data_IF_067638647558
#
_entry.id   IF_067638647558
#
_cell.length_a   1.000
_cell.length_b   1.000
_cell.length_c   1.000
_cell.angle_alpha   90.00
_cell.angle_beta   90.00
_cell.angle_gamma   90.00
#
_symmetry.space_group_name_H-M   'P 1'
#
loop_
_entity.id
_entity.type
_entity.pdbx_description
1 polymer ?
#
# COMPACT_ATOMS: atom_id res chain seq x y z
N UNK A 1 -10.22 -2.89 3.56
CA UNK A 1 -10.09 -1.80 3.45
C UNK A 1 -8.68 -2.33 2.34
N UNK A 2 -7.69 -2.40 3.30
CA UNK A 2 -6.46 -3.05 3.13
C UNK A 2 -6.35 -3.68 1.56
N UNK A 3 -6.63 -4.92 2.13
CA UNK A 3 -6.96 -6.20 1.25
C UNK A 3 -7.19 -5.81 0.32
N UNK A 4 -8.47 -4.96 -0.08
CA UNK A 4 -9.20 -4.68 -0.99
C UNK A 4 -8.39 -3.44 -2.37
N UNK A 5 -7.36 -2.54 -1.89
CA UNK A 5 -6.47 -1.96 -1.81
C UNK A 5 -5.00 -2.95 -2.74
N UNK A 6 -4.38 -3.77 -2.22
CA UNK A 6 -3.74 -4.93 -2.53
C UNK A 6 -4.06 -5.65 -3.40
N UNK A 7 -5.81 -6.21 -3.18
CA UNK A 7 -5.96 -6.67 -4.57
C UNK A 7 -6.20 -6.25 -6.02
N UNK A 8 -6.31 -4.55 -6.00
CA UNK A 8 -6.90 -3.46 -6.97
C UNK A 8 -5.27 -2.47 -7.30
N UNK A 9 -4.07 -3.14 -6.93
CA UNK A 9 -2.89 -2.94 -7.19
C UNK A 9 -2.68 -1.37 -6.74
N UNK A 10 -3.81 -0.65 -5.35
CA UNK A 10 -3.79 0.56 -4.71
C UNK A 10 -2.87 1.03 -3.67
N UNK A 11 -2.25 2.37 -3.67
CA UNK A 11 -1.90 2.48 -2.31
C UNK A 11 -2.32 2.22 -1.08
N UNK A 12 -2.01 1.41 0.03
CA UNK A 12 -2.69 1.46 1.21
C UNK A 12 -2.02 1.51 2.69
N UNK A 13 -2.50 1.40 3.29
CA UNK A 13 -1.67 1.90 4.81
C UNK A 13 -0.75 0.81 5.35
N UNK A 14 -0.97 -0.57 5.35
CA UNK A 14 -0.61 -1.49 5.51
C UNK A 14 -0.97 -1.47 7.23
N UNK A 15 -1.44 -0.94 7.65
CA UNK A 15 -2.06 -0.56 9.12
C UNK A 15 -3.45 -0.89 9.42
N UNK A 16 -3.88 -1.42 10.10
CA UNK A 16 -5.36 -1.59 11.08
C UNK A 16 -6.00 -0.24 11.75
N UNK A 17 -5.43 0.53 12.12
CA UNK A 17 -5.93 1.59 12.67
C UNK A 17 -6.27 2.66 11.21
N UNK A 18 -7.69 3.26 11.59
CA UNK A 18 -7.88 3.78 10.53
C UNK A 18 -7.14 5.34 10.66
N UNK A 19 -6.92 6.53 10.76
CA UNK A 19 -5.80 7.46 11.01
C UNK A 19 -4.67 6.98 10.22
N UNK A 20 -4.44 6.49 9.99
CA UNK A 20 -3.16 6.31 8.71
C UNK A 20 -3.74 6.25 7.55
N UNK A 21 -4.97 6.08 7.22
CA UNK A 21 -5.54 6.50 5.90
C UNK A 21 -5.30 7.64 5.55
N UNK A 22 -4.92 8.58 6.49
CA UNK A 22 -4.89 10.20 6.51
C UNK A 22 -2.96 10.42 5.48
N UNK A 23 -2.31 9.75 5.51
CA UNK A 23 -1.12 9.48 4.85
C UNK A 23 -0.69 9.11 3.74
N UNK A 24 -2.09 8.62 3.14
CA UNK A 24 -2.07 7.78 1.95
C UNK A 24 -2.91 7.91 1.03
N UNK A 25 -2.63 8.53 -0.26
CA UNK A 25 -3.32 9.12 -1.27
C UNK A 25 -2.96 10.09 -1.52
N UNK A 26 -3.66 11.06 -2.46
CA UNK A 26 -3.89 12.54 -2.71
C UNK A 26 -5.20 12.84 -1.93
N UNK A 27 -4.37 13.81 -1.06
CA UNK A 27 -5.19 14.94 -0.37
C UNK A 27 -6.37 16.02 -1.31
N UNK A 28 -7.60 15.50 -1.26
CA UNK A 28 -8.89 15.76 -1.88
C UNK A 28 -9.50 16.97 -1.04
N UNK A 29 -10.20 17.81 -1.75
CA UNK A 29 -11.22 18.86 -1.14
C UNK A 29 -12.61 18.78 -1.99
N UNK A 30 -12.29 18.33 -3.18
CA UNK A 30 -13.55 17.56 -4.18
C UNK A 30 -13.38 16.20 -4.18
N UNK A 31 -14.08 15.01 -3.27
CA UNK A 31 -14.02 13.82 -3.14
C UNK A 31 -15.00 13.55 -4.43
N UNK A 32 -14.89 12.33 -4.94
CA UNK A 32 -15.33 11.20 -6.26
C UNK A 32 -15.94 9.86 -4.92
N UNK A 33 -17.10 9.19 -5.40
CA UNK A 33 -17.21 8.32 -5.28
C UNK A 33 -16.20 6.88 -5.52
N UNK A 34 -15.62 6.19 -4.91
CA UNK A 34 -14.38 5.70 -4.36
C UNK A 34 -13.26 5.97 -3.66
N UNK A 35 -12.95 7.57 -3.70
CA UNK A 35 -12.53 7.92 -2.58
C UNK A 35 -12.65 7.07 -1.15
N UNK A 36 -11.20 7.30 -0.86
CA UNK A 36 -11.10 6.79 0.73
C UNK A 36 -12.03 8.78 1.49
N UNK A 37 -12.48 7.84 2.86
CA UNK A 37 -12.91 9.02 3.73
C UNK A 37 -12.31 8.58 5.15
N UNK A 38 -12.19 9.13 5.89
CA UNK A 38 -11.53 8.84 7.51
C UNK A 38 -12.64 10.23 8.28
N UNK A 39 -12.47 9.32 9.08
CA UNK A 39 -13.38 10.40 10.56
C UNK A 39 -12.62 9.92 11.32
N UNK A 40 -13.12 10.77 12.62
CA UNK A 40 -12.68 10.88 14.41
C UNK A 40 -14.22 10.21 14.89
N UNK A 41 -13.05 9.53 15.70
CA UNK A 41 -14.31 8.84 16.70
C UNK A 41 -13.92 9.05 17.94
N UNK A 42 -14.67 9.33 18.98
CA UNK A 42 -15.02 10.07 20.44
C UNK A 42 -14.49 11.52 20.65
N UNK A 43 -13.13 11.68 20.30
CA UNK A 43 -12.75 12.87 19.28
C UNK A 43 -12.46 13.26 18.71
N UNK A 44 -11.74 14.59 17.79
CA UNK A 44 -10.61 14.52 17.03
C UNK A 44 -9.63 14.52 17.42
N UNK A 45 -8.86 14.41 18.33
CA UNK A 45 -7.69 14.63 19.16
C UNK A 45 -7.43 12.88 19.38
N UNK A 46 -7.86 12.31 19.60
CA UNK A 46 -8.19 11.19 19.63
C UNK A 46 -7.26 10.16 18.68
N UNK A 47 -6.91 8.87 19.12
CA UNK A 47 -6.57 7.66 18.01
C UNK A 47 -7.24 7.00 17.39
N UNK A 48 -8.57 7.24 18.10
CA UNK A 48 -9.51 6.15 17.38
C UNK A 48 -10.07 7.00 15.94
N UNK A 49 -10.60 6.06 15.37
CA UNK A 49 -11.22 6.94 14.30
C UNK A 49 -12.08 5.74 13.36
N UNK A 50 -12.21 5.76 11.66
CA UNK A 50 -13.43 5.04 11.01
C UNK A 50 -12.85 5.27 9.78
N UNK A 51 -12.86 4.19 8.77
CA UNK A 51 -12.13 4.58 7.89
C UNK A 51 -12.71 3.96 6.63
N UNK A 52 -14.02 4.36 5.52
CA UNK A 52 -14.33 4.02 4.51
C UNK A 52 -14.68 4.72 3.25
N UNK A 53 -15.37 3.83 2.04
CA UNK A 53 -15.17 4.28 0.79
C UNK A 53 -16.32 5.14 0.60
N UNK A 54 -16.25 6.21 0.21
CA UNK A 54 -16.49 7.48 0.00
C UNK A 54 -17.58 7.20 -1.46
N UNK A 55 -19.03 7.33 -1.31
CA UNK A 55 -20.25 7.16 -2.17
C UNK A 55 -20.70 8.63 -2.56
N UNK A 56 -21.18 9.83 -1.93
CA UNK A 56 -21.65 10.94 -1.96
C UNK A 56 -21.62 11.45 -0.60
N UNK A 57 -22.68 12.55 -0.71
CA UNK A 57 -23.30 13.36 -0.06
C UNK A 57 -24.52 13.55 -0.22
N UNK A 58 -25.33 13.65 1.43
CA UNK A 58 -26.52 13.96 1.63
C UNK A 58 -27.23 15.59 0.47
N UNK A 59 -27.93 15.56 0.07
CA UNK A 59 -28.51 16.72 -0.47
C UNK A 59 -28.28 18.00 0.15
N UNK A 60 -28.54 17.87 1.47
CA UNK A 60 -27.94 19.21 2.51
C UNK A 60 -26.82 18.92 2.67
N UNK A 61 -25.95 18.53 2.27
CA UNK A 61 -24.10 18.36 2.77
C UNK A 61 -23.95 17.52 4.52
N UNK A 62 -25.15 17.75 5.10
CA UNK A 62 -24.62 16.81 6.63
C UNK A 62 -24.20 16.00 7.05
N UNK A 63 -24.15 15.12 5.66
CA UNK A 63 -24.04 13.31 5.67
C UNK A 63 -23.44 12.98 4.60
N UNK A 64 -22.20 11.88 5.10
CA UNK A 64 -21.70 11.13 3.89
C UNK A 64 -21.94 9.57 3.96
N UNK A 65 -22.34 9.57 2.67
CA UNK A 65 -22.85 8.30 2.28
C UNK A 65 -21.36 7.34 1.49
N UNK A 66 -21.16 5.83 2.30
CA UNK A 66 -19.85 5.14 2.67
C UNK A 66 -20.50 3.98 2.19
N UNK A 67 -19.74 3.18 1.19
CA UNK A 67 -19.54 1.58 1.06
C UNK A 67 -18.75 1.20 2.59
N UNK A 68 -19.88 0.34 3.17
CA UNK A 68 -19.26 -0.64 4.08
C UNK A 68 -19.45 -1.70 3.69
N UNK A 69 -18.32 -3.05 4.02
CA UNK A 69 -18.49 -4.16 3.83
C UNK A 69 -17.96 -5.08 5.15
N UNK A 70 -19.68 -5.79 5.35
CA UNK A 70 -19.52 -7.09 6.90
C UNK A 70 -20.30 -6.20 7.83
N UNK A 71 -21.27 -5.35 7.64
CA UNK A 71 -22.74 -5.14 8.42
C UNK A 71 -23.96 -6.63 8.12
N UNK A 72 -23.63 -7.44 9.20
CA UNK A 72 -24.60 -8.72 8.65
C UNK A 72 -24.80 -9.26 7.13
N UNK A 73 -23.46 -9.80 6.71
CA UNK A 73 -23.03 -10.30 6.13
C UNK A 73 -23.50 -10.01 4.67
N UNK A 74 -23.86 -8.44 4.58
CA UNK A 74 -23.70 -7.72 3.35
C UNK A 74 -23.21 -6.65 2.63
N UNK A 75 -23.10 -6.02 1.60
CA UNK A 75 -22.58 -4.85 1.56
C UNK A 75 -24.05 -3.96 1.46
N UNK A 76 -23.41 -2.59 2.43
CA UNK A 76 -24.42 -1.65 2.81
C UNK A 76 -23.77 -0.56 2.23
N UNK A 77 -24.72 0.45 2.25
CA UNK A 77 -24.44 2.47 2.11
C UNK A 77 -24.65 2.61 3.79
N UNK A 78 -23.56 2.87 4.18
CA UNK A 78 -23.58 3.83 6.04
C UNK A 78 -23.79 5.10 5.91
N UNK A 79 -24.83 6.13 6.13
CA UNK A 79 -24.22 7.62 6.23
C UNK A 79 -23.93 7.90 7.91
N UNK A 80 -23.11 9.03 7.39
CA UNK A 80 -22.12 9.47 9.02
C UNK A 80 -21.99 11.03 8.96
N UNK A 81 -22.08 11.47 9.80
CA UNK A 81 -21.84 13.00 10.15
C UNK A 81 -21.14 13.77 9.15
N UNK A 82 -21.01 14.49 8.52
CA UNK A 82 -19.70 15.53 7.86
C UNK A 82 -18.81 15.81 8.87
N UNK A 83 -19.06 16.63 9.81
CA UNK A 83 -18.77 16.75 10.62
C UNK A 83 -17.78 15.87 11.45
N UNK A 84 -17.63 14.78 11.30
CA UNK A 84 -16.64 14.19 11.85
C UNK A 84 -15.41 13.41 10.67
N UNK A 85 -15.84 13.75 9.53
CA UNK A 85 -14.45 13.92 8.66
C UNK A 85 -13.56 15.26 8.79
N UNK A 86 -12.42 13.80 8.77
CA UNK A 86 -10.85 14.40 8.91
C UNK A 86 -9.86 14.24 7.59
N UNK A 87 -10.89 13.87 6.65
CA UNK A 87 -10.70 14.09 5.36
C UNK A 87 -10.66 13.12 4.30
N UNK A 88 -10.78 13.52 2.86
CA UNK A 88 -10.77 12.34 1.61
C UNK A 88 -9.67 11.90 1.11
N UNK A 89 -9.02 10.80 0.77
CA UNK A 89 -7.70 10.57 0.27
C UNK A 89 -8.09 9.89 -1.26
N UNK A 90 -7.68 10.16 -2.28
CA UNK A 90 -8.06 9.43 -3.84
C UNK A 90 -6.74 8.96 -3.85
N UNK A 91 -6.34 7.27 -3.69
CA UNK A 91 -6.05 6.45 -4.41
C UNK A 91 -5.41 6.51 -5.69
N UNK A 92 -4.48 6.59 -5.70
CA UNK A 92 -3.84 6.20 -6.94
C UNK A 92 -3.59 5.28 -7.46
N UNK A 93 -3.15 4.04 -8.73
CA UNK A 93 -2.93 3.00 -8.59
C UNK A 93 -1.14 3.16 -8.03
N UNK A 94 -0.63 2.22 -7.12
CA UNK A 94 0.71 2.02 -6.56
C UNK A 94 1.36 2.63 -7.82
N UNK A 95 1.97 4.23 -8.18
CA UNK A 95 2.62 4.43 -9.29
C UNK A 95 4.11 3.53 -9.29
N UNK A 96 3.85 2.56 -10.26
CA UNK A 96 4.88 1.76 -10.33
C UNK A 96 5.58 1.12 -9.54
N UNK A 97 5.94 -0.23 -9.42
CA UNK A 97 6.96 -0.89 -9.29
C UNK A 97 7.94 0.59 -9.74
N UNK A 98 8.41 1.50 -8.95
CA UNK A 98 9.52 1.97 -9.45
C UNK A 98 10.37 1.29 -8.65
N UNK A 99 10.95 0.30 -9.39
CA UNK A 99 12.14 -1.14 -8.83
C UNK A 99 13.12 0.09 -8.31
N UNK A 100 13.79 -0.59 -7.00
CA UNK A 100 14.49 -0.05 -6.10
C UNK A 100 16.07 0.59 -6.77
N UNK A 101 16.40 1.57 -6.15
CA UNK A 101 17.27 2.27 -7.28
C UNK A 101 18.54 1.00 -6.78
N UNK A 102 19.37 0.85 -7.99
CA UNK A 102 20.11 -0.18 -8.17
C UNK A 102 21.27 0.16 -7.32
N UNK A 103 22.11 -1.09 -6.81
CA UNK A 103 23.56 -1.02 -5.98
C UNK A 103 23.17 -1.23 -4.60
N UNK A 104 21.87 -2.56 -4.30
CA UNK A 104 21.47 -3.16 -2.59
C UNK A 104 22.72 -4.10 -2.57
N UNK A 105 22.65 -4.11 -1.52
CA UNK A 105 23.96 -5.25 -1.14
C UNK A 105 23.40 -5.41 0.45
N UNK A 106 24.34 -6.62 0.95
CA UNK A 106 24.39 -6.92 2.51
C UNK A 106 24.52 -5.91 3.19
N UNK A 107 23.99 -5.31 4.35
CA UNK A 107 24.14 -4.04 4.90
C UNK A 107 23.23 -2.89 4.85
N UNK A 108 22.80 -2.59 3.11
CA UNK A 108 22.05 -1.68 3.03
C UNK A 108 20.42 -1.81 3.84
N UNK A 109 20.18 -0.76 3.70
CA UNK A 109 19.48 -0.18 4.69
C UNK A 109 17.92 0.59 4.38
N UNK A 110 16.98 0.32 4.85
CA UNK A 110 15.52 1.72 4.07
C UNK A 110 15.02 1.44 3.04
N UNK A 111 14.05 2.59 2.42
CA UNK A 111 12.89 2.44 1.65
C UNK A 111 13.22 1.40 0.22
N UNK A 112 14.17 1.49 0.30
CA UNK A 112 14.89 0.56 -1.58
C UNK A 112 15.09 -0.62 -0.80
N UNK A 113 15.43 -1.08 0.03
CA UNK A 113 15.48 -2.64 0.20
C UNK A 113 14.43 -3.13 0.41
N UNK A 114 13.42 -2.70 1.46
CA UNK A 114 11.96 -3.15 2.00
C UNK A 114 11.51 -3.34 0.41
N UNK A 115 11.43 -2.29 -0.59
CA UNK A 115 10.47 -2.26 -2.17
C UNK A 115 11.63 -3.82 -2.95
N UNK A 116 12.49 -4.06 -2.53
CA UNK A 116 13.32 -5.21 -2.82
C UNK A 116 12.88 -6.59 -2.95
N UNK A 117 12.88 -6.50 -0.70
CA UNK A 117 12.08 -7.96 -0.48
C UNK A 117 10.29 -7.98 -0.62
N UNK A 118 10.21 -6.94 -0.65
CA UNK A 118 8.43 -6.72 -1.49
C UNK A 118 8.71 -7.87 -2.71
N UNK A 119 9.47 -7.55 -3.47
CA UNK A 119 9.27 -7.61 -5.13
C UNK A 119 9.59 -8.99 -5.04
N UNK A 120 10.85 -9.59 -4.24
CA UNK A 120 11.46 -11.07 -4.56
C UNK A 120 10.48 -12.04 -3.68
N UNK A 121 9.55 -11.59 -2.75
CA UNK A 121 8.60 -12.16 -2.15
C UNK A 121 7.16 -12.77 -3.09
N UNK A 122 7.33 -11.67 -3.78
CA UNK A 122 6.47 -11.30 -4.94
C UNK A 122 6.34 -12.60 -5.97
N UNK A 123 7.58 -12.41 -6.45
CA UNK A 123 8.33 -13.22 -7.29
C UNK A 123 8.20 -15.08 -6.48
N UNK A 124 8.57 -15.09 -5.55
CA UNK A 124 7.95 -16.27 -4.77
C UNK A 124 10.25 -16.34 -4.15
N UNK A 125 10.35 -15.77 -3.89
CA UNK A 125 12.39 -16.06 -3.37
C UNK A 125 11.36 -14.98 -2.18
N UNK A 126 11.97 -15.81 -1.30
CA UNK A 126 11.59 -15.60 0.26
C UNK A 126 12.54 -14.96 0.87
N UNK A 127 12.53 -13.65 1.40
CA UNK A 127 13.65 -12.99 1.84
C UNK A 127 13.14 -12.78 3.06
N UNK A 128 11.87 -13.14 4.00
CA UNK A 128 11.64 -12.58 4.80
C UNK A 128 10.44 -11.53 5.05
N UNK A 129 10.09 -11.15 6.13
CA UNK A 129 9.37 -9.96 6.55
C UNK A 129 10.01 -8.48 5.73
N UNK A 130 9.39 -7.82 5.23
CA UNK A 130 9.96 -6.61 4.46
C UNK A 130 10.48 -5.64 5.62
N UNK A 131 11.29 -5.73 6.05
CA UNK A 131 11.85 -5.06 7.06
C UNK A 131 12.93 -3.56 6.78
N UNK A 132 13.21 -3.34 5.51
CA UNK A 132 13.71 -2.36 5.29
C UNK A 132 15.10 -2.91 5.33
N UNK A 133 15.76 -3.75 6.19
CA UNK A 133 16.88 -4.20 6.38
C UNK A 133 17.60 -5.32 5.72
N UNK A 134 18.82 -5.09 4.72
CA UNK A 134 19.62 -6.29 3.89
C UNK A 134 20.22 -6.90 4.52
N UNK A 135 19.65 -8.19 5.27
CA UNK A 135 20.35 -9.32 5.77
C UNK A 135 20.63 -10.23 5.46
N UNK A 136 20.78 -11.86 5.73
CA UNK A 136 21.59 -12.78 5.10
C UNK A 136 19.92 -13.69 4.08
N UNK A 137 18.87 -13.32 4.83
CA UNK A 137 17.94 -14.05 4.28
C UNK A 137 17.06 -13.24 2.67
N UNK A 138 17.88 -11.78 2.55
CA UNK A 138 17.53 -11.18 1.85
C UNK A 138 18.66 -11.15 0.59
N UNK A 139 19.96 -11.46 1.32
CA UNK A 139 21.09 -11.93 0.63
C UNK A 139 20.63 -13.32 -0.32
N UNK A 140 20.41 -14.29 0.28
CA UNK A 140 19.89 -15.44 -0.19
C UNK A 140 19.02 -15.58 -1.07
N UNK A 141 18.00 -15.12 -1.35
CA UNK A 141 16.73 -14.76 -2.00
C UNK A 141 16.94 -14.12 -3.29
N UNK A 142 18.09 -12.97 -3.54
CA UNK A 142 18.45 -12.31 -4.36
C UNK A 142 19.54 -13.42 -5.11
N UNK A 143 20.52 -13.92 -4.89
CA UNK A 143 21.43 -14.53 -4.75
C UNK A 143 20.31 -15.99 -5.31
N UNK A 144 19.25 -16.51 -5.30
CA UNK A 144 18.24 -17.37 -5.81
C UNK A 144 17.71 -16.92 -7.22
N UNK A 145 17.15 -15.41 -7.27
CA UNK A 145 16.65 -14.66 -8.03
C UNK A 145 17.46 -15.03 -9.38
N UNK A 146 19.24 -14.47 -8.83
CA UNK A 146 20.34 -14.38 -9.75
C UNK A 146 19.88 -15.56 -10.82
N UNK A 147 19.95 -16.68 -10.26
CA UNK A 147 20.83 -17.90 -10.23
C UNK A 147 19.89 -18.18 -11.22
N UNK A 148 18.41 -18.33 -10.79
CA UNK A 148 17.36 -18.68 -11.63
C UNK A 148 17.02 -18.13 -12.90
N UNK A 149 17.45 -17.11 -13.05
CA UNK A 149 17.17 -15.50 -14.25
C UNK A 149 18.77 -15.63 -15.35
N UNK A 150 19.74 -16.81 -14.56
CA UNK A 150 20.80 -16.31 -15.55
C UNK A 150 21.50 -15.76 -15.33
N UNK A 151 21.89 -14.58 -14.18
CA UNK A 151 22.53 -13.21 -14.04
C UNK A 151 23.72 -13.93 -13.37
N UNK A 152 24.46 -12.52 -13.29
CA UNK A 152 25.65 -12.60 -12.96
C UNK A 152 25.33 -12.83 -10.92
N UNK A 153 25.82 -14.00 -10.60
CA UNK A 153 25.39 -14.12 -8.99
C UNK A 153 25.97 -13.49 -8.05
N UNK A 154 26.30 -12.27 -7.88
CA UNK A 154 26.99 -11.30 -6.90
C UNK A 154 26.53 -11.18 -5.73
N UNK A 155 25.62 -11.36 -5.57
CA UNK A 155 24.45 -10.78 -4.24
C UNK A 155 24.31 -9.81 -4.01
N UNK A 156 24.17 -8.82 -5.15
CA UNK A 156 24.07 -7.62 -5.06
C UNK A 156 22.94 -6.37 -6.26
N UNK A 157 22.16 -5.84 -6.03
CA UNK A 157 20.81 -5.82 -6.96
C UNK A 157 21.24 -4.66 -7.48
N UNK A 158 21.97 -5.31 -8.78
CA UNK A 158 22.49 -3.96 -9.91
C UNK A 158 21.40 -3.56 -10.98
N UNK A 159 21.93 -3.19 -11.94
CA UNK A 159 20.72 -2.70 -12.92
C UNK A 159 20.90 -4.38 -13.29
N UNK A 160 21.55 -5.36 -13.90
CA UNK A 160 21.18 -6.39 -14.56
C UNK A 160 20.11 -7.43 -13.70
N UNK A 161 19.91 -7.33 -12.14
CA UNK A 161 18.63 -7.76 -11.54
C UNK A 161 17.19 -6.86 -11.48
N UNK A 162 17.56 -5.26 -12.02
CA UNK A 162 16.95 -4.66 -12.06
C UNK A 162 15.77 -4.54 -13.20
N UNK A 163 16.78 -4.64 -14.00
CA UNK A 163 16.12 -4.79 -15.69
C UNK A 163 15.11 -6.36 -15.99
N UNK A 164 15.73 -7.34 -15.30
CA UNK A 164 15.40 -9.08 -15.60
C UNK A 164 14.27 -8.53 -14.18
N UNK A 165 14.22 -8.24 -13.10
CA UNK A 165 12.74 -7.82 -12.12
C UNK A 165 11.49 -7.41 -13.19
N UNK A 166 11.65 -5.98 -13.80
CA UNK A 166 10.85 -5.18 -14.76
C UNK A 166 10.60 -6.26 -15.82
N UNK A 167 11.06 -6.92 -16.40
CA UNK A 167 10.87 -7.67 -17.47
C UNK A 167 9.90 -8.55 -16.91
N UNK A 168 10.27 -9.32 -15.53
CA UNK A 168 9.30 -10.44 -15.14
C UNK A 168 7.91 -9.79 -14.63
N UNK A 169 8.16 -8.25 -14.07
CA UNK A 169 6.68 -7.37 -13.84
C UNK A 169 5.75 -7.26 -14.41
N UNK A 170 6.29 -6.85 -16.17
CA UNK A 170 5.55 -6.32 -17.11
C UNK A 170 4.93 -7.48 -18.16
N UNK A 171 5.15 -8.93 -17.43
CA UNK A 171 5.02 -10.13 -18.27
C UNK A 171 3.58 -10.91 -17.62
#
# INVERSE_FOLDING_TARGET
MNYCCVKLNLEHTGKANARSWMHVGKKTKNPKPGDIVVFWRESIQSWKGHVAIFTGFSADGTQVFCLGGNQGNRVSIAAYSADKVLGFRRLEKQTSNALPAPVLRKGSRGKEVEKLQIILNQLGYNCGDPDGAFGQMTHDALILFQSNNRLAIDGVYGNGSKDMIESLMQS
#
